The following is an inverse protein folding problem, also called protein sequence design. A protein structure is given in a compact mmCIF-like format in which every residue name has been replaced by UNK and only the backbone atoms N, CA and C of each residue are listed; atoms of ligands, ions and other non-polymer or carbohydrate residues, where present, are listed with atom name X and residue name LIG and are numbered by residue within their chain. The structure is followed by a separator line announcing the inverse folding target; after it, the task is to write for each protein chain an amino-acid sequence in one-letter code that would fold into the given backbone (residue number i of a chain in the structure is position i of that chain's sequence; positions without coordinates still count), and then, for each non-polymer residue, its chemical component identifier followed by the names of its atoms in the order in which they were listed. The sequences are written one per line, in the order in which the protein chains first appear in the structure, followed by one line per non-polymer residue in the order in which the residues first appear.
data_IF_258540137412
#
_entry.id   IF_258540137412
#
_cell.length_a   1.000
_cell.length_b   1.000
_cell.length_c   1.000
_cell.angle_alpha   90.00
_cell.angle_beta   90.00
_cell.angle_gamma   90.00
#
_symmetry.space_group_name_H-M   'P 1'
#
loop_
_entity.id
_entity.type
_entity.pdbx_description
1 polymer ?
#
# COMPACT_ATOMS: atom_id res chain seq x y z
N UNK A 1 -4.79 -16.46 3.17
CA UNK A 1 -4.21 -15.43 2.04
C UNK A 1 -2.55 -15.93 2.05
N UNK A 2 -2.04 -16.61 3.13
CA UNK A 2 -0.62 -16.61 2.92
C UNK A 2 0.19 -17.58 2.48
N UNK A 3 -0.08 -18.59 1.80
CA UNK A 3 0.55 -19.38 0.70
C UNK A 3 0.72 -18.44 -0.54
N UNK A 4 -0.17 -17.12 -0.92
CA UNK A 4 -0.23 -16.44 -1.65
C UNK A 4 1.21 -15.81 -1.88
N UNK A 5 1.19 -15.08 -0.29
CA UNK A 5 2.33 -14.04 0.06
C UNK A 5 3.80 -14.76 0.40
N UNK A 6 3.75 -15.99 0.55
CA UNK A 6 5.32 -16.67 0.51
C UNK A 6 5.74 -17.00 -0.92
N UNK A 7 5.03 -17.41 -1.77
CA UNK A 7 4.91 -17.77 -3.46
C UNK A 7 5.72 -16.32 -4.27
N UNK A 8 4.99 -14.96 -3.40
CA UNK A 8 5.27 -13.67 -4.24
C UNK A 8 6.45 -13.52 -3.59
N UNK A 9 6.77 -12.96 -2.10
CA UNK A 9 8.44 -13.06 -1.62
C UNK A 9 9.48 -13.72 -2.37
N UNK A 10 9.00 -15.41 -2.08
CA UNK A 10 9.85 -16.17 -2.94
C UNK A 10 10.34 -15.66 -4.31
N UNK A 11 9.48 -15.25 -5.39
CA UNK A 11 9.50 -15.06 -6.42
C UNK A 11 10.83 -13.11 -6.69
N UNK A 12 9.67 -12.41 -5.18
CA UNK A 12 11.04 -11.77 -5.24
C UNK A 12 12.52 -11.55 -5.19
N UNK A 13 12.61 -12.42 -4.04
CA UNK A 13 14.22 -12.76 -3.54
C UNK A 13 15.31 -13.48 -4.97
N UNK A 14 14.43 -14.22 -5.99
CA UNK A 14 14.60 -14.60 -7.11
C UNK A 14 14.96 -13.80 -8.23
N UNK A 15 14.40 -12.45 -8.20
CA UNK A 15 14.79 -11.18 -8.66
C UNK A 15 15.60 -10.38 -8.12
N UNK A 16 15.81 -10.80 -7.18
CA UNK A 16 17.00 -10.10 -6.60
C UNK A 16 18.13 -10.26 -6.83
N UNK A 17 19.00 -11.45 -7.32
CA UNK A 17 19.77 -12.47 -7.61
C UNK A 17 19.72 -12.13 -8.89
N UNK A 18 18.79 -11.35 -9.97
CA UNK A 18 18.97 -11.76 -11.16
C UNK A 18 19.68 -9.97 -11.60
N UNK A 19 19.58 -8.86 -10.89
CA UNK A 19 19.49 -7.35 -10.76
C UNK A 19 18.48 -6.63 -10.03
N UNK A 20 19.47 -5.18 -9.84
CA UNK A 20 18.51 -4.10 -9.11
C UNK A 20 17.35 -3.72 -10.02
N UNK A 21 17.37 -3.87 -10.72
CA UNK A 21 16.00 -3.34 -11.94
C UNK A 21 15.29 -4.21 -11.90
N UNK A 22 15.35 -5.70 -11.88
CA UNK A 22 14.19 -6.59 -11.92
C UNK A 22 13.79 -6.65 -10.30
N UNK A 23 14.35 -6.93 -9.72
CA UNK A 23 14.22 -6.81 -8.29
C UNK A 23 13.52 -5.09 -8.14
N UNK A 24 13.46 -4.05 -8.66
CA UNK A 24 12.70 -3.19 -8.22
C UNK A 24 11.32 -3.03 -9.03
N UNK A 25 11.49 -3.64 -10.07
CA UNK A 25 9.98 -3.77 -10.72
C UNK A 25 9.18 -5.22 -9.86
N UNK A 26 9.88 -6.03 -9.01
CA UNK A 26 9.15 -6.86 -8.73
C UNK A 26 8.99 -6.28 -7.21
N UNK A 27 9.62 -5.27 -6.77
CA UNK A 27 9.10 -4.90 -5.09
C UNK A 27 7.72 -3.70 -5.74
N UNK A 28 7.54 -3.01 -6.93
CA UNK A 28 6.45 -2.26 -7.60
C UNK A 28 5.39 -2.99 -7.64
N UNK A 29 6.09 -4.13 -8.10
CA UNK A 29 4.37 -5.46 -8.19
C UNK A 29 3.88 -5.52 -7.53
N UNK A 30 4.54 -5.71 -5.96
CA UNK A 30 4.44 -6.36 -4.95
C UNK A 30 3.49 -5.13 -4.16
N UNK A 31 4.09 -4.15 -3.85
CA UNK A 31 3.42 -2.57 -3.30
C UNK A 31 1.75 -2.33 -3.91
N UNK A 32 1.73 -3.07 -5.47
CA UNK A 32 1.22 -2.61 -6.33
C UNK A 32 -0.46 -3.90 -6.13
N UNK A 33 0.08 -5.20 -5.79
CA UNK A 33 -0.72 -6.16 -4.86
C UNK A 33 -0.97 -5.62 -3.77
N UNK A 34 -0.57 -5.34 -2.70
CA UNK A 34 -0.54 -5.15 -1.02
C UNK A 34 -1.66 -4.30 -1.13
N UNK A 35 -1.48 -3.39 -2.19
CA UNK A 35 -2.60 -1.81 -1.91
C UNK A 35 -3.77 -2.15 -2.32
N UNK A 36 -3.51 -3.39 -3.60
CA UNK A 36 -5.29 -3.78 -4.21
C UNK A 36 -6.19 -4.61 -3.21
N UNK A 37 -5.37 -5.28 -2.77
CA UNK A 37 -5.77 -6.59 -1.73
C UNK A 37 -6.22 -5.51 -0.51
N UNK A 38 -5.66 -5.11 0.05
CA UNK A 38 -6.05 -3.96 1.66
C UNK A 38 -7.08 -3.33 0.79
N UNK A 39 -7.19 -1.82 0.02
CA UNK A 39 -8.81 -1.93 -0.51
C UNK A 39 -9.78 -2.58 -0.66
N UNK A 40 -9.38 -3.50 -1.31
CA UNK A 40 -10.68 -4.85 -1.33
C UNK A 40 -11.01 -5.26 -0.59
N UNK A 41 -10.11 -5.72 0.70
CA UNK A 41 -10.38 -6.48 2.01
C UNK A 41 -11.24 -5.49 2.76
N UNK A 42 -10.40 -3.92 2.62
CA UNK A 42 -11.34 -3.40 3.45
C UNK A 42 -12.87 -2.54 3.19
N UNK A 43 -13.08 -2.53 1.84
CA UNK A 43 -14.44 -2.19 1.20
C UNK A 43 -15.34 -3.38 1.58
N UNK A 44 -15.10 -4.34 1.52
CA UNK A 44 -15.81 -5.77 1.53
C UNK A 44 -16.05 -5.57 2.67
N UNK A 45 -15.86 -5.05 3.59
CA UNK A 45 -16.21 -5.23 5.10
C UNK A 45 -16.74 -4.38 5.81
N UNK A 46 -17.68 -3.69 4.84
CA UNK A 46 -18.78 -2.59 4.44
C UNK A 46 -20.04 -3.34 4.78
N UNK A 47 -20.90 -3.33 5.81
CA UNK A 47 -22.05 -4.17 5.89
C UNK A 47 -23.12 -3.41 4.68
N UNK A 48 -24.03 -4.04 4.05
CA UNK A 48 -25.19 -3.76 3.36
C UNK A 48 -26.22 -2.60 3.71
N UNK A 49 -26.35 -1.95 3.08
CA UNK A 49 -26.70 -0.28 3.42
C UNK A 49 -28.03 -0.14 2.18
N UNK A 50 -28.75 0.73 2.78
CA UNK A 50 -29.64 1.38 1.74
C UNK A 50 -28.95 2.30 1.09
N UNK A 51 -28.12 2.81 1.45
CA UNK A 51 -27.45 3.52 0.15
C UNK A 51 -26.01 3.04 -0.50
N UNK A 52 -26.33 1.15 -0.53
CA UNK A 52 -24.99 0.67 -1.37
C UNK A 52 -23.80 1.39 -1.45
N UNK A 53 -23.37 1.69 -0.07
CA UNK A 53 -21.54 2.22 -0.12
C UNK A 53 -20.94 1.32 -0.53
N UNK A 54 -21.21 -0.52 0.00
CA UNK A 54 -20.05 -1.28 -0.80
C UNK A 54 -19.96 -1.15 -2.07
N UNK A 55 -20.99 -1.51 -2.72
CA UNK A 55 -21.22 -1.76 -4.34
C UNK A 55 -20.83 -0.41 -4.43
N UNK A 56 -21.51 0.70 -4.41
CA UNK A 56 -20.37 1.97 -5.48
C UNK A 56 -19.10 1.74 -5.08
N UNK A 57 -18.26 1.53 -4.21
CA UNK A 57 -17.24 1.83 -4.12
C UNK A 57 -16.30 0.50 -4.40
N UNK A 58 -17.38 -0.76 -4.73
CA UNK A 58 -16.79 -1.48 -5.28
C UNK A 58 -16.45 -1.98 -6.80
N UNK A 59 -18.13 -1.26 -7.23
CA UNK A 59 -17.86 -0.55 -8.78
C UNK A 59 -16.99 0.36 -9.36
N UNK A 60 -16.79 1.34 -8.47
CA UNK A 60 -15.45 2.37 -8.52
C UNK A 60 -14.22 1.54 -8.91
N UNK A 61 -14.03 0.73 -7.79
CA UNK A 61 -12.52 0.08 -8.29
C UNK A 61 -12.79 -0.96 -9.41
N UNK A 62 -14.03 -1.51 -10.10
CA UNK A 62 -14.08 -2.47 -11.20
C UNK A 62 -13.88 -1.46 -12.32
N UNK A 63 -13.92 -0.30 -12.72
CA UNK A 63 -13.46 0.49 -13.36
C UNK A 63 -12.42 1.38 -13.15
N UNK A 64 -11.77 1.30 -12.28
CA UNK A 64 -10.36 2.00 -12.09
C UNK A 64 -9.26 2.00 -13.28
N UNK A 65 -9.05 2.51 -13.52
CA UNK A 65 -7.94 2.72 -14.56
C UNK A 65 -6.47 2.91 -14.26
N UNK A 66 -6.34 3.13 -13.37
CA UNK A 66 -5.25 3.56 -12.35
C UNK A 66 -4.99 3.25 -10.84
N UNK A 67 -3.94 2.77 -10.40
CA UNK A 67 -3.53 2.61 -9.26
C UNK A 67 -3.65 3.89 -7.83
N UNK A 68 -3.98 5.02 -8.59
CA UNK A 68 -4.38 6.07 -8.21
C UNK A 68 -5.65 5.85 -7.60
N UNK A 69 -6.39 5.85 -8.62
CA UNK A 69 -7.91 5.58 -8.24
C UNK A 69 -8.29 4.44 -7.23
N UNK A 70 -7.36 3.61 -7.17
CA UNK A 70 -7.45 2.67 -6.04
C UNK A 70 -7.22 3.62 -4.68
N UNK A 71 -6.38 3.96 -4.48
CA UNK A 71 -6.42 4.69 -3.40
C UNK A 71 -7.01 5.77 -2.86
N UNK A 72 -7.67 7.11 -4.00
CA UNK A 72 -8.55 7.66 -3.54
C UNK A 72 -9.52 6.76 -3.41
N UNK A 73 -10.06 5.40 -3.78
CA UNK A 73 -11.55 4.96 -3.62
C UNK A 73 -11.10 4.31 -2.11
N UNK A 74 -9.93 3.66 -1.58
CA UNK A 74 -9.77 3.47 -0.28
C UNK A 74 -9.90 4.83 0.59
N UNK A 75 -9.34 5.70 0.43
CA UNK A 75 -9.41 7.04 0.82
C UNK A 75 -10.72 7.53 1.38
N UNK A 76 -11.53 8.04 0.01
CA UNK A 76 -12.90 8.52 0.08
C UNK A 76 -13.65 7.26 0.92
N UNK A 77 -13.33 6.06 1.11
CA UNK A 77 -14.22 5.19 1.41
C UNK A 77 -14.08 5.32 3.43
N UNK A 78 -12.80 5.34 3.57
CA UNK A 78 -12.51 5.20 4.96
C UNK A 78 -13.17 6.54 5.58
N UNK A 79 -13.01 8.17 4.95
CA UNK A 79 -13.65 9.18 5.48
C UNK A 79 -15.44 8.99 5.17
N UNK A 80 -16.17 8.67 4.42
CA UNK A 80 -17.59 8.79 4.35
C UNK A 80 -18.54 7.62 4.82
N UNK A 81 -17.80 6.40 4.87
CA UNK A 81 -18.47 5.28 5.12
C UNK A 81 -18.35 5.31 6.64
N UNK A 82 -19.99 4.97 7.46
CA UNK A 82 -20.17 5.15 8.98
C UNK A 82 -19.36 4.20 9.53
N UNK A 83 -18.88 4.21 10.59
CA UNK A 83 -17.99 3.26 11.25
C UNK A 83 -19.26 2.39 12.23
N UNK A 84 -20.34 2.50 12.20
CA UNK A 84 -21.54 1.84 12.19
C UNK A 84 -21.49 0.64 11.26
N UNK A 85 -21.53 1.31 10.01
CA UNK A 85 -21.72 -0.20 8.96
C UNK A 85 -20.02 -0.99 8.60
N UNK A 86 -19.09 -0.54 9.43
CA UNK A 86 -18.38 -1.85 9.83
C UNK A 86 -18.59 -2.88 10.53
N UNK A 87 -18.37 -4.27 9.33
CA UNK A 87 -18.38 -5.14 10.41
C UNK A 87 -17.33 -5.46 11.79
N UNK A 88 -17.69 -6.22 13.24
CA UNK A 88 -16.70 -6.31 14.38
C UNK A 88 -15.52 -6.06 14.45
N UNK A 89 -15.07 -6.64 13.45
CA UNK A 89 -13.69 -6.80 12.90
C UNK A 89 -12.53 -6.24 12.26
N UNK A 90 -13.09 -5.04 11.23
CA UNK A 90 -12.79 -4.00 10.65
C UNK A 90 -12.84 -2.45 11.00
N UNK A 91 -13.00 -1.94 12.13
CA UNK A 91 -12.90 -1.10 13.47
C UNK A 91 -11.76 -0.75 13.17
N UNK A 92 -10.44 -1.89 13.98
CA UNK A 92 -9.48 -1.74 14.07
C UNK A 92 -8.32 -1.80 13.04
N UNK A 93 -8.99 -2.48 11.78
CA UNK A 93 -8.27 -1.92 10.46
C UNK A 93 -8.50 -0.78 10.40
N UNK A 94 -9.63 0.39 10.36
CA UNK A 94 -9.74 1.50 9.77
C UNK A 94 -8.61 2.13 10.98
N UNK A 95 -8.69 2.09 11.90
CA UNK A 95 -7.84 2.32 13.15
C UNK A 95 -6.03 2.20 12.82
N UNK A 96 -6.06 1.13 12.66
CA UNK A 96 -4.18 0.87 11.55
C UNK A 96 -4.28 1.43 10.70
N UNK A 97 -5.07 1.83 9.43
CA UNK A 97 -5.13 2.52 8.37
C UNK A 97 -4.94 4.01 8.80
N UNK A 98 -5.00 4.71 9.75
CA UNK A 98 -5.55 5.85 9.92
C UNK A 98 -4.91 6.64 10.97
N UNK A 99 -4.22 5.71 11.82
CA UNK A 99 -3.21 6.03 12.65
C UNK A 99 -1.70 6.51 12.76
N UNK A 100 -1.61 7.86 13.34
CA UNK A 100 -0.01 8.50 13.01
C UNK A 100 0.51 8.47 13.63
N UNK A 101 0.94 8.08 14.79
CA UNK A 101 1.83 8.71 15.97
C UNK A 101 3.49 8.45 15.27
N UNK A 102 4.26 9.04 16.48
CA UNK A 102 5.89 9.21 16.22
C UNK A 102 6.25 7.74 15.94
N UNK A 103 5.84 6.89 17.41
CA UNK A 103 6.14 5.70 17.77
C UNK A 103 5.50 4.31 16.97
N UNK A 104 4.56 4.46 15.96
CA UNK A 104 3.85 3.69 15.46
C UNK A 104 4.61 2.75 14.17
N UNK A 105 4.21 1.77 14.30
CA UNK A 105 5.02 1.18 12.78
C UNK A 105 4.40 1.66 11.41
N UNK A 106 2.93 2.33 11.37
CA UNK A 106 2.91 3.06 10.44
C UNK A 106 3.73 4.18 9.87
N UNK A 107 3.59 5.03 10.89
CA UNK A 107 4.62 6.03 10.44
C UNK A 107 5.94 5.76 10.45
N UNK A 108 6.66 4.77 10.88
CA UNK A 108 8.07 4.59 10.18
C UNK A 108 7.78 3.69 8.64
N UNK A 109 7.03 2.56 8.63
CA UNK A 109 6.74 2.22 7.20
C UNK A 109 6.33 3.44 6.03
N UNK A 110 5.70 4.15 6.61
CA UNK A 110 5.59 5.54 5.62
C UNK A 110 6.61 6.67 5.42
N UNK A 111 7.59 6.36 6.49
CA UNK A 111 8.50 7.34 6.40
C UNK A 111 9.80 6.60 5.26
N UNK A 112 9.94 5.19 5.68
CA UNK A 112 10.64 4.53 4.72
C UNK A 112 10.52 4.62 3.68
N UNK A 113 9.28 4.70 2.87
CA UNK A 113 8.61 4.77 1.75
C UNK A 113 8.95 6.48 1.07
N UNK A 114 8.28 7.09 1.89
CA UNK A 114 9.20 8.84 1.72
C UNK A 114 10.42 8.76 1.22
N UNK A 115 11.29 7.89 1.88
CA UNK A 115 12.56 8.11 1.96
C UNK A 115 13.12 7.44 0.77
N UNK A 116 12.49 6.70 0.10
CA UNK A 116 12.35 5.78 -1.27
C UNK A 116 12.11 6.79 -2.70
N UNK A 117 10.84 7.48 -2.32
CA UNK A 117 10.21 8.97 -2.64
C UNK A 117 11.30 9.66 -3.15
N UNK A 118 12.14 10.29 -1.76
CA UNK A 118 13.26 11.18 -2.42
C UNK A 118 14.16 11.04 -2.48
N UNK A 119 14.84 9.47 -2.75
CA UNK A 119 15.83 9.16 -3.43
C UNK A 119 15.71 8.98 -5.15
N UNK A 120 14.22 8.53 -5.37
CA UNK A 120 13.81 8.44 -6.47
C UNK A 120 13.42 9.77 -7.64
N UNK A 121 13.47 10.58 -6.60
CA UNK A 121 13.03 11.81 -7.62
C UNK A 121 14.07 13.09 -7.27
N UNK A 122 15.00 12.67 -6.45
CA UNK A 122 16.22 13.45 -5.88
C UNK A 122 15.29 15.14 -5.28
N UNK A 123 14.27 14.45 -5.11
CA UNK A 123 13.68 15.52 -4.30
C UNK A 123 13.59 15.80 -2.90
N UNK A 124 13.92 16.49 -2.31
CA UNK A 124 13.71 16.44 -0.42
C UNK A 124 12.34 16.95 -0.24
N UNK A 125 11.13 16.29 0.25
CA UNK A 125 9.97 16.59 0.52
C UNK A 125 9.66 15.85 2.55
N UNK A 126 10.40 16.86 2.90
CA UNK A 126 9.46 16.79 4.15
C UNK A 126 7.99 16.48 4.41
N UNK A 127 7.82 15.40 5.32
CA UNK A 127 6.63 15.39 6.03
C UNK A 127 6.43 16.59 6.82
N UNK A 128 5.29 17.29 6.69
CA UNK A 128 5.00 17.79 8.46
C UNK A 128 4.16 16.60 9.38
N UNK A 129 4.44 16.39 10.37
CA UNK A 129 3.58 15.23 11.14
C UNK A 129 4.06 13.85 11.11
N UNK A 130 3.31 12.99 11.94
CA UNK A 130 3.24 11.75 11.67
C UNK A 130 2.49 11.08 10.69
N UNK A 131 3.08 10.61 9.56
CA UNK A 131 2.75 9.61 9.04
C UNK A 131 1.42 8.63 9.07
N UNK A 132 0.46 7.89 8.55
CA UNK A 132 -0.38 6.84 8.45
C UNK A 132 -0.23 5.79 7.48
N UNK A 133 -1.19 4.94 6.94
CA UNK A 133 -0.93 4.09 5.80
C UNK A 133 -1.83 4.40 4.45
N UNK A 134 -2.95 5.30 4.90
CA UNK A 134 -2.96 6.51 3.62
C UNK A 134 -1.84 7.52 2.87
N UNK A 135 -0.71 7.79 3.86
CA UNK A 135 0.23 8.19 3.30
C UNK A 135 1.10 7.46 2.88
N UNK A 136 1.39 6.32 2.91
CA UNK A 136 2.19 5.15 2.37
C UNK A 136 1.67 5.10 0.98
N UNK A 137 0.46 4.56 0.88
CA UNK A 137 -0.12 4.17 -0.35
C UNK A 137 -0.25 5.35 -1.39
N UNK A 138 -0.44 6.65 -0.81
CA UNK A 138 -0.07 7.74 -1.52
C UNK A 138 0.94 8.32 -2.20
N UNK A 139 2.36 7.81 -1.40
CA UNK A 139 3.43 7.82 -2.01
C UNK A 139 4.05 6.68 -2.71
N UNK A 140 3.43 5.52 -2.21
CA UNK A 140 3.67 4.21 -3.40
C UNK A 140 3.18 4.54 -4.63
N UNK A 141 2.29 5.51 -4.67
CA UNK A 141 1.57 5.64 -5.91
C UNK A 141 2.69 6.42 -6.90
N UNK A 142 2.60 7.40 -5.94
CA UNK A 142 3.92 8.48 -6.38
C UNK A 142 5.02 8.23 -7.03
N UNK A 143 5.13 7.19 -5.78
CA UNK A 143 6.72 6.38 -6.45
C UNK A 143 6.64 5.45 -7.83
N UNK A 144 5.73 4.77 -7.73
CA UNK A 144 5.44 3.84 -9.09
C UNK A 144 5.16 4.86 -10.27
N UNK A 145 4.63 5.70 -10.26
CA UNK A 145 3.86 6.63 -11.28
C UNK A 145 5.76 7.23 -11.96
N UNK A 146 6.28 7.77 -11.00
CA UNK A 146 7.69 8.28 -11.52
C UNK A 146 8.62 7.41 -11.79
N UNK A 147 8.68 6.28 -11.54
CA UNK A 147 9.48 5.07 -11.75
C UNK A 147 9.11 4.36 -12.95
N UNK A 148 8.12 3.94 -12.99
CA UNK A 148 7.16 2.90 -14.25
C UNK A 148 6.67 3.55 -15.26
N UNK A 149 6.33 5.05 -14.74
CA UNK A 149 5.46 5.58 -16.01
C UNK A 149 6.67 6.60 -16.81
N UNK A 150 7.79 6.98 -16.36
CA UNK A 150 8.61 8.19 -17.27
C UNK A 150 9.68 7.48 -17.45
N UNK A 151 10.09 6.24 -17.25
CA UNK A 151 11.42 5.47 -18.17
C UNK A 151 12.23 5.00 -17.31
N UNK A 152 13.20 4.28 -17.86
CA UNK A 152 14.11 3.52 -16.84
C UNK A 152 14.39 4.23 -15.77
N UNK A 153 14.07 3.55 -14.80
CA UNK A 153 15.25 3.64 -13.30
C UNK A 153 16.59 3.40 -13.58
N UNK A 154 17.47 4.47 -13.41
CA UNK A 154 18.88 4.35 -13.71
C UNK A 154 18.97 3.28 -12.76
N UNK A 155 19.75 2.39 -13.14
CA UNK A 155 20.47 0.78 -11.87
C UNK A 155 20.99 1.20 -11.02
N UNK A 156 21.51 2.37 -10.38
CA UNK A 156 21.93 3.21 -8.99
C UNK A 156 20.76 3.64 -8.66
N UNK A 157 19.71 4.26 -8.83
CA UNK A 157 18.44 4.54 -8.19
C UNK A 157 17.92 3.27 -7.78
N UNK A 158 17.54 2.27 -8.49
CA UNK A 158 17.15 0.85 -8.10
C UNK A 158 17.64 0.42 -6.90
N UNK A 159 19.29 0.28 -7.18
CA UNK A 159 19.98 -0.36 -6.01
C UNK A 159 19.59 0.20 -4.61
N UNK A 160 19.48 1.44 -4.52
CA UNK A 160 19.32 2.49 -3.43
C UNK A 160 18.07 2.23 -2.94
N UNK A 161 17.25 2.22 -3.48
CA UNK A 161 15.51 2.19 -3.21
C UNK A 161 15.15 1.08 -2.71
N UNK A 162 15.82 -0.23 -3.49
CA UNK A 162 14.93 -1.79 -3.36
C UNK A 162 15.42 -2.20 -1.96
N UNK A 163 16.70 -1.79 -1.14
CA UNK A 163 16.66 -2.37 0.33
C UNK A 163 15.29 -1.08 1.27
N UNK A 164 15.17 -0.47 0.81
CA UNK A 164 14.29 0.20 1.98
C UNK A 164 12.80 0.09 1.44
N UNK A 165 12.69 -0.42 0.49
CA UNK A 165 11.19 -0.31 -0.39
C UNK A 165 10.85 -1.80 0.21
N UNK A 166 12.08 -2.73 -0.09
CA UNK A 166 11.79 -4.53 0.69
C UNK A 166 10.97 -4.21 2.12
N UNK A 167 12.33 -3.93 3.19
CA UNK A 167 11.66 -3.80 3.94
C UNK A 167 9.94 -2.72 4.57
N UNK A 168 9.90 -2.01 3.86
CA UNK A 168 9.10 -1.11 3.81
C UNK A 168 7.34 -2.31 4.04
N UNK A 169 7.72 -2.87 2.74
CA UNK A 169 7.02 -3.47 2.05
C UNK A 169 6.64 -4.88 3.25
N UNK A 170 7.57 -5.28 3.40
CA UNK A 170 7.87 -6.92 4.52
C UNK A 170 7.45 -6.26 5.71
N UNK A 171 7.40 -4.81 6.36
CA UNK A 171 6.96 -5.03 7.39
C UNK A 171 5.37 -4.47 7.12
N UNK A 172 5.27 -3.74 6.29
CA UNK A 172 3.54 -3.52 6.42
C UNK A 172 2.74 -4.69 6.05
N UNK A 173 3.53 -5.50 5.50
CA UNK A 173 2.72 -6.45 5.45
C UNK A 173 2.33 -7.86 6.49
N UNK A 174 3.38 -7.78 7.38
CA UNK A 174 3.81 -8.58 8.79
C UNK A 174 3.11 -7.88 9.89
N UNK A 175 2.83 -6.93 9.78
CA UNK A 175 2.21 -6.02 10.91
C UNK A 175 0.91 -5.57 10.69
N UNK A 176 0.25 -5.24 9.66
CA UNK A 176 -1.29 -4.73 9.10
C UNK A 176 -1.84 -6.15 9.37
N UNK A 177 -2.83 -6.00 10.22
CA UNK A 177 -4.35 -7.09 11.27
C UNK A 177 -4.61 -7.66 9.68
N UNK A 178 -4.83 -6.85 8.79
CA UNK A 178 -5.54 -7.24 7.74
C UNK A 178 -5.29 -8.92 7.36
N UNK A 179 -3.72 -9.04 6.98
CA UNK A 179 -3.22 -10.06 6.54
C UNK A 179 -3.30 -11.46 7.32
N UNK A 180 -3.53 -11.05 8.45
CA UNK A 180 -3.53 -12.30 9.54
C UNK A 180 -5.21 -12.47 9.93
N UNK A 181 -5.84 -12.21 8.80
CA UNK A 181 -7.42 -11.99 9.24
C UNK A 181 -7.97 -13.47 8.56
N UNK A 182 -8.61 -14.49 9.22
CA UNK A 182 -8.83 -15.92 8.69
C UNK A 182 -9.97 -15.92 7.18
N UNK A 183 -10.30 -14.79 6.97
CA UNK A 183 -11.51 -14.42 6.10
C UNK A 183 -10.86 -13.67 4.46
N UNK A 184 -9.72 -13.29 4.81
CA UNK A 184 -9.14 -12.79 3.43
C UNK A 184 -7.70 -14.06 3.14
#
# INVERSE_FOLDING_TARGET
MEIILNKFWDQIKLARDVNDYQYFMRLLDAGEFLTKISTVAYISCIDDDSEMHRQKHLLALARADSLGTWVETLSTTINTVPTGLLSSGVRSIKTELTKGSADSWQNAVASQLRDCLNIATTVSQQRQGNANLLDFFSDFVTLRNKTKGHGIVRTRIASRVCGKLSDALWTYQRLFQLFDSSWV
#
